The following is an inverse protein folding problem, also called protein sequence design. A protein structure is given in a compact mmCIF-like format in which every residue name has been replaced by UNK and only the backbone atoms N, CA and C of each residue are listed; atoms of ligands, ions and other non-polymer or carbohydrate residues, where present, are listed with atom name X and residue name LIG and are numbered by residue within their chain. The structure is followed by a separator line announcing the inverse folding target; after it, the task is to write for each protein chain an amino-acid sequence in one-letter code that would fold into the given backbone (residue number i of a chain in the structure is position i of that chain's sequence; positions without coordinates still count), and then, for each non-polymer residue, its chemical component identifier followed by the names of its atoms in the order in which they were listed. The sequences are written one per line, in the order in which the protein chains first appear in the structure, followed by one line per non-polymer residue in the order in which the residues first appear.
data_IF_210676733097
#
_entry.id   IF_210676733097
#
_cell.length_a   1.000
_cell.length_b   1.000
_cell.length_c   1.000
_cell.angle_alpha   90.00
_cell.angle_beta   90.00
_cell.angle_gamma   90.00
#
_symmetry.space_group_name_H-M   'P 1'
#
loop_
_entity.id
_entity.type
_entity.pdbx_description
1 polymer ?
#
# COMPACT_ATOMS: atom_id res chain seq x y z
N UNK A 1 66.13 28.21 70.78
CA UNK A 1 65.00 26.82 70.34
C UNK A 1 64.06 27.14 70.89
N UNK A 2 62.77 26.84 70.08
CA UNK A 2 61.41 27.26 70.08
C UNK A 2 60.69 26.15 69.23
N UNK A 3 59.92 25.17 70.00
CA UNK A 3 59.06 24.27 69.06
C UNK A 3 57.94 25.00 69.19
N UNK A 4 57.35 24.44 67.79
CA UNK A 4 55.70 24.94 67.72
C UNK A 4 54.98 23.55 67.48
N UNK A 5 53.67 24.12 68.03
CA UNK A 5 52.79 22.77 68.11
C UNK A 5 52.11 22.49 66.61
N UNK A 6 51.83 21.32 66.09
CA UNK A 6 50.97 20.94 65.32
C UNK A 6 49.49 20.98 65.07
N UNK A 7 48.70 22.00 64.52
CA UNK A 7 47.56 21.68 63.99
C UNK A 7 46.93 20.61 63.74
N UNK A 8 46.14 19.77 64.23
CA UNK A 8 45.65 18.89 63.54
C UNK A 8 44.17 19.00 62.66
N UNK A 9 43.99 19.46 61.55
CA UNK A 9 42.73 19.79 61.12
C UNK A 9 41.96 18.48 60.65
N UNK A 10 40.75 18.61 61.72
CA UNK A 10 39.83 17.22 61.37
C UNK A 10 39.15 17.46 59.65
N UNK A 11 39.16 16.75 58.92
CA UNK A 11 37.77 16.89 58.16
C UNK A 11 36.65 16.43 58.00
N UNK A 12 35.32 16.95 58.55
CA UNK A 12 34.32 16.67 58.36
C UNK A 12 33.48 16.14 57.12
N UNK A 13 33.73 14.92 56.60
CA UNK A 13 33.20 14.47 55.54
C UNK A 13 31.42 14.79 55.55
N UNK A 14 30.98 15.68 55.24
CA UNK A 14 29.37 15.91 54.78
C UNK A 14 29.04 14.97 53.53
N UNK A 15 28.25 13.82 54.34
CA UNK A 15 27.34 13.18 53.37
C UNK A 15 26.21 13.43 53.13
N UNK A 16 25.96 13.99 51.43
CA UNK A 16 24.85 14.53 51.14
C UNK A 16 24.03 13.36 50.58
N UNK A 17 22.92 13.50 51.03
CA UNK A 17 22.31 12.24 50.87
C UNK A 17 21.68 12.38 49.38
N UNK A 18 21.80 11.19 48.33
CA UNK A 18 21.64 10.49 47.86
C UNK A 18 19.97 10.74 47.36
N UNK A 19 19.72 11.65 46.28
CA UNK A 19 18.48 12.27 46.20
C UNK A 19 17.89 11.17 45.34
N UNK A 20 17.13 10.51 45.87
CA UNK A 20 16.16 9.45 45.35
C UNK A 20 15.96 9.43 44.11
N UNK A 21 16.49 8.84 43.02
CA UNK A 21 15.92 8.50 41.72
C UNK A 21 14.19 8.13 41.84
N UNK A 22 13.56 9.34 41.69
CA UNK A 22 11.99 8.75 41.44
C UNK A 22 11.47 8.00 40.39
N UNK A 23 11.66 6.49 40.50
CA UNK A 23 10.92 5.64 39.45
C UNK A 23 10.18 6.00 39.25
N UNK A 24 10.54 6.67 37.60
CA UNK A 24 9.41 6.97 36.79
C UNK A 24 8.43 6.18 36.64
N UNK A 25 7.19 5.68 36.86
CA UNK A 25 6.06 4.96 37.22
C UNK A 25 5.94 4.74 35.61
N UNK A 26 5.98 3.19 35.24
CA UNK A 26 5.51 2.67 34.60
C UNK A 26 4.35 3.19 33.87
N UNK A 27 4.02 3.67 32.87
CA UNK A 27 3.32 3.34 31.65
C UNK A 27 2.52 2.15 31.77
N UNK A 28 1.27 1.95 32.20
CA UNK A 28 1.03 0.58 32.06
C UNK A 28 -0.35 0.66 31.32
N UNK A 29 -1.02 -0.46 31.18
CA UNK A 29 -2.34 -0.97 30.29
C UNK A 29 -3.79 0.28 31.00
N UNK A 30 -3.70 0.36 32.35
CA UNK A 30 -4.69 2.00 32.86
C UNK A 30 -4.20 2.88 32.23
N UNK A 31 -3.35 3.38 31.84
CA UNK A 31 -2.57 4.81 32.01
C UNK A 31 -2.95 4.54 30.33
N UNK A 32 -2.60 3.55 29.47
CA UNK A 32 -2.74 3.84 28.16
C UNK A 32 -4.23 3.46 27.93
N UNK A 33 -5.21 3.27 28.69
CA UNK A 33 -6.76 2.85 28.16
C UNK A 33 -7.57 4.38 28.70
N UNK A 34 -6.74 5.06 30.03
CA UNK A 34 -7.26 6.63 30.20
C UNK A 34 -6.89 7.53 29.09
N UNK A 35 -5.98 7.42 28.49
CA UNK A 35 -4.84 8.17 28.07
C UNK A 35 -5.57 8.09 26.53
N UNK A 36 -5.82 6.47 25.80
CA UNK A 36 -6.43 6.72 24.36
C UNK A 36 -7.88 7.48 24.80
N UNK A 37 -8.87 6.94 26.07
CA UNK A 37 -9.98 7.62 26.27
C UNK A 37 -10.47 9.20 26.22
N UNK A 38 -9.53 9.72 26.84
CA UNK A 38 -9.39 11.06 26.89
C UNK A 38 -8.93 11.58 25.31
N UNK A 39 -8.23 11.02 24.47
CA UNK A 39 -8.01 11.74 23.14
C UNK A 39 -9.24 11.15 22.41
N UNK A 40 -10.09 10.31 22.26
CA UNK A 40 -10.90 9.50 21.33
C UNK A 40 -11.99 10.16 22.01
N UNK A 41 -12.28 10.75 23.39
CA UNK A 41 -13.51 11.97 23.32
C UNK A 41 -13.38 13.37 22.60
N UNK A 42 -12.26 13.55 22.14
CA UNK A 42 -11.99 14.86 21.33
C UNK A 42 -12.03 14.38 20.01
N UNK A 43 -12.38 13.22 19.60
CA UNK A 43 -12.40 12.84 18.16
C UNK A 43 -14.26 12.28 18.04
N UNK A 44 -14.77 12.50 18.68
CA UNK A 44 -16.36 12.49 18.15
C UNK A 44 -17.05 11.73 18.19
N UNK A 45 -18.70 11.67 18.64
CA UNK A 45 -19.47 10.13 18.42
C UNK A 45 -19.59 9.16 17.12
N UNK A 46 -18.83 10.22 16.05
CA UNK A 46 -18.67 9.03 14.53
C UNK A 46 -17.28 8.31 14.87
N UNK A 47 -16.67 8.35 15.53
CA UNK A 47 -15.02 7.61 15.99
C UNK A 47 -15.10 6.32 16.60
N UNK A 48 -14.08 5.56 16.23
CA UNK A 48 -13.98 4.75 17.00
C UNK A 48 -12.69 3.86 16.97
N UNK A 49 -12.51 3.42 17.88
CA UNK A 49 -10.76 2.39 17.93
C UNK A 49 -11.03 0.92 18.60
N UNK A 50 -10.21 0.20 18.17
CA UNK A 50 -9.43 -1.27 18.51
C UNK A 50 -7.95 -1.40 18.60
N UNK A 51 -7.78 -1.39 20.03
CA UNK A 51 -6.35 -2.14 20.33
C UNK A 51 -6.17 -3.11 20.94
N UNK A 52 -5.66 -4.01 20.17
CA UNK A 52 -4.88 -5.08 20.90
C UNK A 52 -3.37 -5.66 20.83
N UNK A 53 -3.27 -6.61 21.99
CA UNK A 53 -1.58 -7.29 21.77
C UNK A 53 -1.73 -8.17 20.69
N UNK A 54 -1.33 -8.41 19.75
CA UNK A 54 -0.99 -8.80 18.48
C UNK A 54 -0.49 -10.22 18.86
N UNK A 55 -0.29 -11.47 17.98
CA UNK A 55 -0.16 -12.70 18.87
C UNK A 55 -1.60 -13.33 19.43
N UNK A 56 -2.05 -12.63 20.78
CA UNK A 56 -2.85 -12.99 22.07
C UNK A 56 -4.12 -12.30 21.75
N UNK A 57 -4.41 -11.40 20.85
CA UNK A 57 -5.83 -11.20 20.17
C UNK A 57 -6.08 -10.57 21.73
N UNK A 58 -5.42 -10.40 22.47
CA UNK A 58 -5.91 -9.70 23.75
C UNK A 58 -6.13 -8.13 23.75
N UNK A 59 -7.88 -7.96 23.85
CA UNK A 59 -7.80 -6.49 23.62
C UNK A 59 -7.79 -5.52 24.90
N UNK A 60 -6.91 -4.45 24.26
CA UNK A 60 -6.36 -3.61 25.04
C UNK A 60 -7.36 -2.15 25.20
N UNK A 61 -7.89 -1.85 24.21
CA UNK A 61 -9.04 -1.07 24.29
C UNK A 61 -10.13 -0.93 23.72
N UNK A 62 -11.46 -0.96 23.45
CA UNK A 62 -12.75 -1.06 22.81
C UNK A 62 -13.21 0.72 22.69
N UNK A 63 -13.62 0.82 22.12
CA UNK A 63 -15.05 1.85 21.59
C UNK A 63 -15.58 2.06 19.71
N UNK A 64 -16.82 1.45 20.38
CA UNK A 64 -17.07 1.67 18.95
C UNK A 64 -16.79 0.46 18.23
N UNK A 65 -16.00 -0.30 18.90
CA UNK A 65 -15.11 -0.92 17.59
C UNK A 65 -15.51 -1.91 16.39
N UNK A 66 -17.13 -2.64 16.63
CA UNK A 66 -17.62 -3.02 15.86
C UNK A 66 -18.55 -2.23 14.82
N UNK A 67 -19.17 -1.22 15.44
CA UNK A 67 -19.77 -0.19 14.15
C UNK A 67 -18.78 0.52 13.02
N UNK A 68 -19.73 -0.53 11.43
CA UNK A 68 -18.84 0.23 10.53
C UNK A 68 -18.50 1.79 10.30
N UNK A 69 -17.67 2.60 9.31
CA UNK A 69 -17.23 3.73 9.14
C UNK A 69 -16.15 3.31 7.77
N UNK A 70 -16.10 4.57 6.99
CA UNK A 70 -15.43 4.86 5.96
C UNK A 70 -14.14 4.85 6.31
N UNK A 71 -13.42 4.15 6.10
CA UNK A 71 -11.97 3.78 6.37
C UNK A 71 -10.76 4.81 5.21
N UNK A 72 -11.36 5.44 4.26
CA UNK A 72 -10.60 5.89 3.77
C UNK A 72 -9.57 4.79 2.85
N UNK A 73 -8.01 5.60 2.85
CA UNK A 73 -7.18 5.08 2.61
C UNK A 73 -6.72 3.66 3.22
N UNK A 74 -7.06 3.34 4.42
CA UNK A 74 -7.08 2.01 5.31
C UNK A 74 -8.02 0.93 4.14
N UNK A 75 -8.65 1.22 3.60
CA UNK A 75 -9.18 0.23 2.44
C UNK A 75 -8.01 -0.59 1.92
N UNK A 76 -6.86 0.15 1.17
CA UNK A 76 -5.95 -0.35 0.34
C UNK A 76 -5.19 -1.52 1.08
N UNK A 77 -5.22 -1.86 2.55
CA UNK A 77 -4.40 -2.69 3.54
C UNK A 77 -5.45 -4.03 3.32
N UNK A 78 -6.88 -3.67 2.73
CA UNK A 78 -7.77 -5.04 1.88
C UNK A 78 -7.41 -5.55 0.66
N UNK A 79 -7.24 -4.42 -0.23
CA UNK A 79 -6.76 -4.54 -1.53
C UNK A 79 -5.31 -5.32 -1.21
N UNK A 80 -4.19 -4.59 -0.89
CA UNK A 80 -3.12 -5.50 -0.88
C UNK A 80 -2.92 -6.96 -0.07
N UNK A 81 -3.77 -6.81 0.88
CA UNK A 81 -3.64 -8.17 1.38
C UNK A 81 -4.63 -9.18 0.77
N UNK A 82 -5.58 -9.25 0.02
CA UNK A 82 -5.95 -9.91 -0.89
C UNK A 82 -4.61 -10.21 -2.26
N UNK A 83 -4.20 -8.99 -2.65
CA UNK A 83 -3.18 -9.41 -3.63
C UNK A 83 -2.06 -10.56 -3.21
N UNK A 84 -1.21 -9.96 -2.22
CA UNK A 84 -0.38 -10.83 -1.50
C UNK A 84 -0.82 -12.34 -1.22
N UNK A 85 -1.85 -12.46 -0.26
CA UNK A 85 -2.88 -13.82 -0.51
C UNK A 85 -3.23 -14.49 -1.36
N UNK A 86 -3.66 -14.15 -2.63
CA UNK A 86 -3.81 -14.39 -3.89
C UNK A 86 -3.12 -14.85 -5.11
N UNK A 87 -2.32 -14.02 -5.06
CA UNK A 87 -1.52 -13.84 -6.47
C UNK A 87 -0.21 -14.38 -5.52
N UNK A 88 0.23 -14.36 -4.58
CA UNK A 88 1.56 -14.61 -3.58
C UNK A 88 2.63 -13.54 -3.89
N UNK A 89 3.50 -13.42 -2.62
CA UNK A 89 4.25 -12.34 -2.63
C UNK A 89 5.35 -11.96 -3.72
N UNK A 90 5.86 -13.22 -4.60
CA UNK A 90 6.86 -13.60 -5.84
C UNK A 90 6.19 -12.92 -6.62
N UNK A 91 4.81 -12.98 -6.77
CA UNK A 91 4.05 -12.97 -8.26
C UNK A 91 4.64 -11.33 -8.77
N UNK A 92 4.30 -11.35 -10.02
CA UNK A 92 4.84 -10.26 -11.25
C UNK A 92 3.25 -10.14 -12.02
N UNK A 93 3.17 -8.86 -12.69
CA UNK A 93 2.57 -8.60 -13.90
C UNK A 93 3.38 -8.53 -15.35
N UNK A 94 2.92 -9.05 -16.36
CA UNK A 94 3.25 -9.49 -17.31
C UNK A 94 3.15 -8.39 -18.55
N UNK A 95 4.06 -7.70 -19.06
CA UNK A 95 3.55 -7.07 -20.33
C UNK A 95 4.25 -7.91 -21.55
N UNK A 96 3.40 -8.36 -21.87
CA UNK A 96 4.54 -9.23 -23.50
C UNK A 96 3.95 -7.86 -24.60
N UNK A 97 4.63 -8.78 -25.40
CA UNK A 97 4.89 -8.57 -27.07
C UNK A 97 4.56 -9.37 -28.00
N UNK A 98 2.94 -9.82 -28.51
CA UNK A 98 3.19 -11.27 -29.12
C UNK A 98 2.79 -10.90 -31.14
N UNK A 99 3.11 -11.49 -31.70
CA UNK A 99 2.93 -11.99 -32.92
C UNK A 99 2.07 -12.51 -33.63
N UNK A 100 1.57 -12.35 -34.44
CA UNK A 100 0.07 -12.28 -35.18
C UNK A 100 0.57 -13.22 -36.32
N UNK A 101 1.58 -13.43 -37.08
CA UNK A 101 2.19 -13.86 -37.40
C UNK A 101 3.21 -14.60 -37.81
N UNK A 102 4.06 -14.99 -39.03
CA UNK A 102 5.29 -15.45 -38.63
C UNK A 102 6.47 -14.79 -39.08
N UNK A 103 7.48 -14.99 -38.37
CA UNK A 103 8.99 -13.90 -38.92
C UNK A 103 9.64 -14.88 -39.78
N UNK A 104 10.18 -14.44 -41.21
CA UNK A 104 10.92 -15.08 -42.00
C UNK A 104 12.35 -14.67 -41.67
N UNK A 105 13.12 -15.64 -42.43
CA UNK A 105 14.69 -15.27 -42.52
C UNK A 105 15.50 -13.96 -42.06
N UNK A 106 15.02 -13.06 -42.54
CA UNK A 106 14.84 -12.03 -42.94
C UNK A 106 14.59 -10.41 -41.83
N UNK A 107 14.10 -11.39 -40.86
CA UNK A 107 13.29 -10.51 -39.39
C UNK A 107 12.28 -10.13 -39.74
N UNK A 108 11.65 -9.96 -40.98
CA UNK A 108 10.06 -9.86 -41.27
C UNK A 108 8.54 -10.35 -40.54
N UNK A 109 8.18 -9.67 -39.61
CA UNK A 109 7.00 -10.10 -38.80
C UNK A 109 6.06 -10.14 -40.00
N UNK A 110 5.34 -10.89 -40.77
CA UNK A 110 4.03 -10.86 -41.59
C UNK A 110 2.95 -11.13 -40.70
N UNK A 111 3.01 -10.19 -40.27
CA UNK A 111 1.39 -9.40 -39.25
C UNK A 111 1.87 -8.18 -38.20
N UNK A 112 1.03 -7.85 -37.59
CA UNK A 112 0.77 -7.22 -36.66
C UNK A 112 1.91 -7.85 -35.57
N UNK A 113 2.32 -6.79 -34.82
CA UNK A 113 3.12 -7.13 -33.20
C UNK A 113 2.06 -6.37 -32.46
N UNK A 114 1.53 -7.32 -31.09
CA UNK A 114 0.09 -7.24 -30.01
C UNK A 114 1.35 -7.04 -28.86
N UNK A 115 1.04 -5.58 -28.27
CA UNK A 115 1.25 -5.33 -26.96
C UNK A 115 0.41 -5.57 -25.93
N UNK A 116 0.34 -6.56 -25.43
CA UNK A 116 -0.55 -7.06 -24.38
C UNK A 116 -0.28 -6.49 -22.88
N UNK A 117 -1.47 -5.74 -21.97
CA UNK A 117 -1.28 -5.20 -20.79
C UNK A 117 -1.74 -6.51 -19.79
N UNK A 118 -1.08 -6.99 -18.64
CA UNK A 118 -1.85 -7.76 -17.62
C UNK A 118 -2.14 -6.64 -16.37
N UNK A 119 -2.12 -5.59 -16.19
CA UNK A 119 -2.65 -4.76 -15.32
C UNK A 119 -1.23 -4.25 -14.45
N UNK A 120 0.30 -4.04 -14.76
CA UNK A 120 1.02 -3.52 -14.34
C UNK A 120 0.64 -1.88 -14.29
N UNK A 121 0.92 -1.68 -13.11
CA UNK A 121 0.55 -0.23 -12.71
C UNK A 121 1.63 0.99 -13.00
N UNK A 122 2.78 0.15 -13.25
CA UNK A 122 4.03 0.79 -13.12
C UNK A 122 4.66 0.93 -14.76
N UNK A 123 4.30 -0.05 -15.66
CA UNK A 123 4.41 0.29 -16.97
C UNK A 123 4.57 1.35 -17.68
N UNK A 124 6.04 1.82 -18.41
CA UNK A 124 6.39 3.35 -18.83
C UNK A 124 7.54 2.81 -19.78
N UNK A 125 8.22 3.80 -19.58
CA UNK A 125 8.90 4.43 -21.13
C UNK A 125 10.28 3.01 -20.81
N UNK A 126 11.10 2.98 -19.48
CA UNK A 126 11.86 1.82 -19.38
C UNK A 126 11.90 0.86 -19.61
N UNK A 127 10.61 0.40 -18.91
CA UNK A 127 10.17 -1.41 -19.72
C UNK A 127 9.74 -1.14 -20.96
N UNK A 128 9.30 -0.44 -21.07
CA UNK A 128 8.82 -0.33 -23.07
C UNK A 128 10.15 -0.55 -24.07
N UNK A 129 11.05 0.34 -23.31
CA UNK A 129 12.27 0.38 -24.16
C UNK A 129 13.17 -1.01 -23.81
N UNK A 130 12.77 -1.42 -23.05
CA UNK A 130 13.65 -3.29 -22.43
C UNK A 130 13.03 -4.01 -23.11
N UNK A 131 11.50 -4.21 -23.35
CA UNK A 131 10.54 -4.90 -24.39
C UNK A 131 10.62 -4.57 -25.81
N UNK A 132 11.01 -3.54 -26.34
CA UNK A 132 11.72 -3.18 -27.55
C UNK A 132 13.17 -3.61 -28.02
N UNK A 133 14.06 -3.62 -27.41
CA UNK A 133 15.23 -4.07 -27.43
C UNK A 133 15.03 -5.75 -27.30
N UNK A 134 14.32 -6.62 -26.14
CA UNK A 134 13.70 -7.92 -26.81
C UNK A 134 13.41 -8.54 -27.75
N UNK A 135 12.21 -7.35 -28.40
CA UNK A 135 11.66 -7.90 -29.67
C UNK A 135 13.11 -7.35 -30.40
N UNK A 136 13.55 -7.11 -30.84
CA UNK A 136 15.05 -6.49 -31.86
C UNK A 136 16.10 -8.17 -31.36
N UNK A 137 16.16 -8.41 -30.28
CA UNK A 137 17.20 -9.49 -29.96
C UNK A 137 16.24 -10.55 -30.31
N UNK A 138 14.96 -10.79 -30.61
CA UNK A 138 14.10 -11.97 -30.70
C UNK A 138 13.91 -12.54 -32.58
N UNK A 139 14.93 -11.35 -33.11
CA UNK A 139 15.45 -11.11 -34.63
C UNK A 139 14.28 -10.63 -35.60
N UNK A 140 13.33 -10.25 -34.97
CA UNK A 140 12.51 -8.92 -35.80
C UNK A 140 12.73 -7.32 -35.80
N UNK A 141 13.10 -7.04 -37.13
CA UNK A 141 13.70 -6.14 -37.82
C UNK A 141 12.86 -5.24 -38.42
N UNK A 142 11.43 -5.76 -38.80
CA UNK A 142 10.45 -5.17 -39.82
C UNK A 142 9.23 -5.71 -39.14
N UNK A 143 7.97 -5.05 -39.19
CA UNK A 143 7.16 -5.56 -38.88
C UNK A 143 5.88 -4.98 -40.24
N UNK A 144 5.43 -6.41 -41.09
CA UNK A 144 4.42 -5.79 -41.83
C UNK A 144 3.44 -5.16 -41.51
N UNK A 145 2.61 -5.23 -40.10
CA UNK A 145 1.74 -4.78 -39.84
C UNK A 145 1.58 -3.92 -38.95
N UNK A 146 0.88 -3.56 -37.86
CA UNK A 146 1.19 -2.06 -37.22
C UNK A 146 1.35 -2.72 -35.76
N UNK A 147 1.78 -1.68 -35.04
CA UNK A 147 1.84 -2.40 -33.69
C UNK A 147 0.25 -1.68 -33.03
N UNK A 148 -0.09 -3.13 -32.29
CA UNK A 148 -1.09 -2.99 -31.42
C UNK A 148 -1.72 -3.12 -30.51
N UNK A 149 -2.14 -2.36 -29.28
CA UNK A 149 -2.35 -2.11 -28.12
C UNK A 149 -3.40 -2.87 -27.11
N UNK A 150 -2.97 -4.24 -26.79
CA UNK A 150 -4.60 -4.61 -26.00
C UNK A 150 -4.46 -4.35 -24.72
N UNK A 151 -5.50 -3.71 -23.98
CA UNK A 151 -5.87 -3.59 -22.70
C UNK A 151 -6.86 -4.62 -22.30
N UNK A 152 -7.69 -5.36 -23.24
CA UNK A 152 -8.75 -6.51 -22.94
C UNK A 152 -8.58 -7.16 -21.83
N UNK A 153 -7.64 -7.31 -21.14
CA UNK A 153 -7.56 -7.93 -19.54
C UNK A 153 -8.36 -7.66 -18.52
N UNK A 154 -8.53 -5.98 -18.75
CA UNK A 154 -9.59 -5.05 -18.20
C UNK A 154 -10.81 -4.93 -18.81
N UNK A 155 -11.61 -4.63 -18.36
CA UNK A 155 -12.85 -3.76 -18.41
C UNK A 155 -12.45 -2.15 -18.88
N UNK A 156 -13.12 -1.80 -19.45
CA UNK A 156 -12.57 -0.22 -20.38
C UNK A 156 -13.44 1.22 -19.60
N UNK A 157 -13.48 1.04 -17.67
CA UNK A 157 -13.62 2.00 -17.17
C UNK A 157 -12.71 2.50 -16.72
N UNK A 158 -12.59 3.74 -17.25
CA UNK A 158 -11.00 4.55 -16.80
C UNK A 158 -10.87 5.25 -15.21
N UNK A 159 -12.03 4.82 -14.67
CA UNK A 159 -11.64 5.43 -13.39
C UNK A 159 -12.70 4.70 -12.39
N UNK A 160 -12.44 3.44 -10.81
CA UNK A 160 -13.38 3.36 -10.32
C UNK A 160 -15.02 3.96 -9.93
N UNK A 161 -14.88 5.10 -9.48
CA UNK A 161 -16.06 6.14 -8.99
C UNK A 161 -16.63 6.64 -9.98
N UNK A 162 -16.05 7.11 -11.06
CA UNK A 162 -16.63 8.48 -12.12
C UNK A 162 -16.54 7.47 -13.87
N UNK A 163 -17.37 8.11 -14.81
CA UNK A 163 -17.27 7.85 -16.18
C UNK A 163 -16.04 8.96 -16.20
N UNK A 164 -15.11 8.61 -17.13
CA UNK A 164 -13.80 8.94 -17.46
C UNK A 164 -12.86 8.89 -16.38
N UNK A 165 -11.83 10.05 -16.87
CA UNK A 165 -10.71 10.40 -15.59
C UNK A 165 -11.30 11.15 -14.24
N UNK A 166 -10.69 10.76 -13.18
CA UNK A 166 -10.57 10.72 -11.95
C UNK A 166 -9.58 11.20 -11.37
N UNK A 167 -9.65 12.87 -11.45
CA UNK A 167 -8.15 13.05 -10.83
C UNK A 167 -7.69 13.00 -9.80
N UNK A 168 -8.36 12.47 -8.67
CA UNK A 168 -7.70 11.86 -7.23
C UNK A 168 -7.41 10.35 -7.26
N UNK A 169 -7.37 10.00 -8.57
CA UNK A 169 -7.02 8.19 -8.89
C UNK A 169 -5.11 8.40 -9.09
N UNK A 170 -5.57 9.69 -9.82
CA UNK A 170 -4.03 9.81 -9.98
C UNK A 170 -3.70 8.77 -11.24
N UNK A 171 -4.08 8.68 -12.62
CA UNK A 171 -3.89 7.55 -13.44
C UNK A 171 -5.30 7.09 -14.29
N UNK A 172 -5.21 6.71 -15.81
CA UNK A 172 -6.38 6.29 -16.35
C UNK A 172 -6.30 4.58 -16.29
N UNK A 173 -7.44 4.09 -15.15
CA UNK A 173 -7.30 2.60 -15.20
C UNK A 173 -7.42 1.62 -16.80
N UNK A 174 -6.70 1.06 -17.20
CA UNK A 174 -6.22 0.14 -18.27
C UNK A 174 -5.36 -1.18 -17.83
N UNK A 175 -5.54 -2.20 -18.12
CA UNK A 175 -4.68 -3.26 -18.27
C UNK A 175 -3.46 -2.87 -19.29
N UNK A 176 -3.58 -1.72 -20.02
CA UNK A 176 -2.06 -1.64 -20.26
C UNK A 176 -1.88 -0.28 -20.03
N UNK A 177 -1.68 0.47 -19.02
CA UNK A 177 -1.70 1.92 -18.47
C UNK A 177 0.23 2.31 -18.50
N UNK A 178 0.04 2.58 -20.16
CA UNK A 178 1.25 3.12 -20.61
C UNK A 178 1.80 4.85 -19.60
N UNK A 179 2.54 4.76 -18.50
CA UNK A 179 2.99 5.63 -17.53
C UNK A 179 1.74 6.59 -16.43
N UNK A 180 0.71 5.39 -16.57
CA UNK A 180 -0.32 5.53 -15.63
C UNK A 180 -1.53 6.22 -16.78
N UNK A 181 -1.60 6.02 -18.46
CA UNK A 181 -2.09 6.69 -18.87
C UNK A 181 -2.25 8.66 -18.87
N UNK A 182 -0.87 9.02 -18.33
CA UNK A 182 -0.87 10.40 -18.79
C UNK A 182 0.11 11.10 -19.29
N UNK A 183 -0.02 11.82 -20.28
CA UNK A 183 1.30 12.33 -20.87
C UNK A 183 1.07 14.09 -21.02
N UNK A 184 2.10 14.94 -20.87
CA UNK A 184 2.11 15.94 -20.63
C UNK A 184 0.97 16.40 -19.54
N UNK A 185 0.33 15.81 -18.51
CA UNK A 185 -0.55 16.46 -17.57
C UNK A 185 -1.70 15.96 -18.22
N UNK A 186 -2.17 15.26 -19.16
CA UNK A 186 -3.22 14.99 -19.98
C UNK A 186 -3.75 13.52 -19.42
N UNK A 187 -4.48 13.58 -19.27
CA UNK A 187 -5.22 12.24 -19.34
C UNK A 187 -5.43 11.30 -20.97
N UNK A 188 -4.83 10.31 -21.49
CA UNK A 188 -4.99 9.20 -22.44
C UNK A 188 -5.96 8.58 -22.16
N UNK A 189 -7.28 8.61 -22.53
CA UNK A 189 -8.66 7.83 -22.30
C UNK A 189 -8.13 6.40 -23.44
N UNK A 190 -7.72 6.82 -24.45
CA UNK A 190 -7.44 5.41 -25.35
C UNK A 190 -6.36 4.54 -25.22
N UNK A 191 -5.97 4.40 -23.86
CA UNK A 191 -4.78 3.60 -23.45
C UNK A 191 -4.28 2.71 -24.27
N UNK A 192 -4.93 1.86 -24.69
CA UNK A 192 -4.57 0.84 -25.29
C UNK A 192 -3.32 1.32 -26.76
N UNK A 193 -4.03 2.59 -27.15
CA UNK A 193 -3.44 3.24 -28.49
C UNK A 193 -2.37 4.15 -28.26
N UNK A 194 -2.80 4.99 -26.99
CA UNK A 194 -1.63 5.29 -26.55
C UNK A 194 -0.52 4.63 -26.13
N UNK A 195 -0.30 3.73 -25.52
CA UNK A 195 0.53 2.45 -25.38
C UNK A 195 1.27 1.74 -26.44
N UNK A 196 0.48 1.65 -27.73
CA UNK A 196 1.19 1.08 -28.27
C UNK A 196 2.01 2.07 -29.41
N UNK A 197 1.13 3.19 -29.54
CA UNK A 197 1.94 4.75 -30.17
C UNK A 197 3.42 4.81 -29.68
N UNK A 198 3.46 4.71 -27.91
CA UNK A 198 4.81 4.98 -27.16
C UNK A 198 5.63 3.55 -27.72
N UNK A 199 5.04 2.70 -27.45
CA UNK A 199 6.05 1.21 -27.47
C UNK A 199 6.32 1.14 -29.25
N UNK A 200 6.01 1.69 -30.48
CA UNK A 200 6.37 1.78 -31.70
C UNK A 200 7.60 2.84 -31.85
N UNK A 201 7.31 3.66 -30.96
CA UNK A 201 8.52 4.91 -30.99
C UNK A 201 9.81 4.04 -30.23
N UNK A 202 9.63 3.65 -29.32
CA UNK A 202 10.72 2.96 -28.43
C UNK A 202 10.97 1.35 -29.78
N UNK A 203 10.37 0.69 -30.38
CA UNK A 203 10.94 -0.48 -31.73
C UNK A 203 11.40 0.28 -32.41
N UNK A 204 11.00 1.61 -32.97
CA UNK A 204 11.96 2.13 -33.71
C UNK A 204 13.52 2.87 -33.11
N UNK A 205 13.16 3.16 -32.11
CA UNK A 205 14.81 3.59 -31.00
C UNK A 205 15.58 1.89 -31.23
N UNK A 206 15.13 0.99 -31.09
CA UNK A 206 15.77 -0.49 -30.87
C UNK A 206 15.85 -1.14 -32.33
N UNK A 207 15.87 0.00 -33.68
CA UNK A 207 15.99 -0.57 -34.62
C UNK A 207 14.66 -1.69 -35.50
N UNK A 208 13.69 -1.56 -34.70
CA UNK A 208 12.38 -2.37 -35.52
C UNK A 208 11.32 -1.21 -36.13
N UNK A 209 10.76 -1.12 -37.33
CA UNK A 209 10.03 -0.38 -38.15
C UNK A 209 8.65 -1.39 -38.11
N UNK A 210 7.54 -0.48 -38.10
CA UNK A 210 6.50 -1.09 -38.35
C UNK A 210 5.91 -0.29 -39.82
N UNK A 211 5.20 -1.32 -40.51
CA UNK A 211 4.65 -0.36 -42.01
C UNK A 211 3.49 -0.10 -42.15
N UNK A 212 2.34 -0.39 -40.57
CA UNK A 212 1.29 0.33 -40.37
C UNK A 212 1.38 1.58 -38.99
N UNK A 213 0.63 2.14 -38.90
CA UNK A 213 0.50 3.65 -38.00
C UNK A 213 0.02 2.34 -36.23
N UNK A 214 0.13 2.78 -35.20
CA UNK A 214 -0.15 2.24 -34.14
C UNK A 214 -1.54 2.00 -33.86
N UNK A 215 -2.21 1.40 -33.43
CA UNK A 215 -3.77 1.38 -33.24
C UNK A 215 -4.06 0.42 -31.53
N UNK A 216 -4.92 0.50 -31.40
CA UNK A 216 -5.97 -0.27 -29.98
C UNK A 216 -6.48 -1.30 -31.19
N UNK A 217 -6.72 -2.64 -30.56
CA UNK A 217 -6.94 -3.90 -30.84
C UNK A 217 -6.68 -5.28 -29.55
N UNK A 218 -7.07 -6.30 -29.72
CA UNK A 218 -6.59 -7.60 -29.18
C UNK A 218 -5.92 -8.64 -29.66
N UNK A 219 -5.07 -9.41 -29.20
CA UNK A 219 -4.12 -9.95 -30.04
C UNK A 219 -5.31 -11.46 -30.41
N UNK A 220 -5.00 -11.50 -31.74
CA UNK A 220 -5.94 -12.95 -32.18
C UNK A 220 -5.33 -13.89 -31.85
N UNK A 221 -6.21 -15.11 -31.69
CA UNK A 221 -6.17 -16.72 -31.32
C UNK A 221 -5.07 -16.80 -32.14
N UNK A 222 -3.99 -17.88 -31.07
CA UNK A 222 -2.94 -18.68 -32.25
C UNK A 222 -1.78 -17.48 -32.09
N UNK A 223 -1.57 -16.08 -31.65
CA UNK A 223 -0.84 -15.09 -31.35
C UNK A 223 0.19 -15.61 -30.83
N UNK A 224 1.64 -15.59 -31.46
CA UNK A 224 3.22 -16.27 -30.32
C UNK A 224 3.56 -15.24 -29.56
N UNK A 225 3.78 -15.19 -28.29
CA UNK A 225 4.51 -14.36 -27.62
C UNK A 225 6.16 -14.26 -27.76
N UNK A 226 6.62 -13.30 -28.20
CA UNK A 226 8.10 -12.97 -28.90
C UNK A 226 9.06 -12.39 -27.48
N UNK A 227 8.14 -11.63 -26.39
CA UNK A 227 9.33 -11.13 -25.92
C UNK A 227 8.17 -10.61 -24.88
N UNK A 228 8.58 -10.44 -23.28
CA UNK A 228 8.01 -10.16 -21.86
C UNK A 228 8.83 -9.33 -20.83
N UNK A 229 8.18 -8.46 -20.83
CA UNK A 229 8.64 -7.61 -19.57
C UNK A 229 7.91 -7.69 -18.22
N UNK A 230 8.87 -7.99 -16.86
CA UNK A 230 7.49 -8.03 -15.28
C UNK A 230 7.89 -6.74 -14.88
N UNK A 231 6.96 -7.19 -14.12
CA UNK A 231 6.86 -5.48 -13.35
C UNK A 231 7.30 -6.04 -11.73
N UNK A 232 7.40 -4.85 -10.78
CA UNK A 232 7.84 -5.49 -9.64
C UNK A 232 7.01 -6.20 -9.23
N UNK A 233 7.52 -7.48 -7.80
CA UNK A 233 7.16 -8.46 -7.07
C UNK A 233 5.34 -7.79 -7.10
N UNK A 234 4.40 -8.26 -6.09
CA UNK A 234 3.58 -8.20 -5.31
C UNK A 234 3.78 -7.37 -4.26
N UNK A 235 4.55 -7.90 -3.71
CA UNK A 235 5.28 -7.73 -2.22
C UNK A 235 5.57 -6.12 -2.64
N UNK A 236 6.86 -5.43 -3.47
CA UNK A 236 7.01 -4.70 -3.85
C UNK A 236 5.92 -3.75 -4.55
N UNK A 237 4.89 -4.26 -4.93
CA UNK A 237 3.73 -3.20 -5.38
C UNK A 237 2.78 -3.35 -4.51
N UNK A 238 2.93 -3.76 -3.56
CA UNK A 238 2.03 -3.70 -1.93
C UNK A 238 2.90 -1.72 -1.45
N UNK A 239 3.95 -2.50 -1.33
CA UNK A 239 4.57 -1.22 -0.71
C UNK A 239 4.80 -0.53 -1.17
N UNK A 240 4.96 -0.20 -2.34
CA UNK A 240 4.31 0.88 -3.38
C UNK A 240 3.20 1.85 -3.22
N UNK A 241 1.47 0.73 -3.02
CA UNK A 241 0.00 1.08 -3.05
C UNK A 241 0.81 2.17 -1.25
N UNK A 242 0.63 0.65 -0.35
CA UNK A 242 0.68 1.77 1.23
C UNK A 242 1.24 2.73 1.61
N UNK A 243 3.00 2.64 1.48
CA UNK A 243 3.46 3.56 1.59
C UNK A 243 3.18 5.15 1.67
N UNK A 244 3.60 5.35 -0.03
CA UNK A 244 3.06 6.79 -0.67
C UNK A 244 0.97 6.48 -0.25
N UNK A 245 0.33 5.60 -0.40
CA UNK A 245 -0.77 5.56 -0.66
C UNK A 245 -1.69 5.86 -1.60
N UNK A 246 -0.96 5.32 -2.51
CA UNK A 246 -1.23 5.57 -4.03
C UNK A 246 -2.76 4.45 -4.48
N UNK A 247 -3.79 5.72 -4.88
CA UNK A 247 -4.73 5.41 -5.49
C UNK A 247 -4.91 4.62 -6.87
N UNK A 248 -3.75 5.24 -7.56
CA UNK A 248 -4.15 4.70 -8.48
C UNK A 248 -3.75 3.16 -8.97
N UNK A 249 -2.37 2.69 -8.63
CA UNK A 249 -1.92 1.22 -7.93
C UNK A 249 -2.78 0.64 -7.40
N UNK A 250 -3.30 0.80 -6.10
CA UNK A 250 -4.19 0.24 -5.10
C UNK A 250 -5.64 -0.16 -6.60
N UNK A 251 -5.88 0.77 -7.06
CA UNK A 251 -6.76 0.41 -8.28
C UNK A 251 -6.50 -0.82 -9.76
N UNK A 252 -5.49 -0.38 -9.59
CA UNK A 252 -5.11 -1.68 -10.67
C UNK A 252 -4.72 -2.85 -9.77
N UNK A 253 -4.37 -3.11 -9.28
CA UNK A 253 -4.04 -4.21 -8.34
C UNK A 253 -5.59 -4.71 -7.65
N UNK A 254 -6.75 -3.76 -7.40
CA UNK A 254 -7.51 -4.81 -7.26
C UNK A 254 -8.72 -5.23 -8.82
N UNK A 255 -8.24 -4.31 -9.63
CA UNK A 255 -8.72 -5.39 -11.27
C UNK A 255 -7.60 -6.42 -11.83
N UNK A 256 -6.84 -6.10 -11.49
CA UNK A 256 -5.78 -7.17 -11.57
C UNK A 256 -6.34 -8.86 -10.90
N UNK A 257 -6.50 -8.89 -9.79
CA UNK A 257 -6.65 -9.77 -8.97
C UNK A 257 -8.18 -10.53 -9.50
N UNK A 258 -8.94 -9.56 -9.67
CA UNK A 258 -10.30 -9.44 -10.36
C UNK A 258 -10.39 -10.30 -11.83
N UNK A 259 -9.79 -9.63 -12.74
CA UNK A 259 -9.25 -10.48 -13.81
C UNK A 259 -8.45 -12.27 -13.49
N UNK A 260 -7.75 -12.30 -12.38
CA UNK A 260 -6.78 -13.66 -12.56
C UNK A 260 -8.18 -14.60 -11.90
N UNK A 261 -8.87 -14.29 -10.96
CA UNK A 261 -9.23 -15.40 -10.33
C UNK A 261 -10.98 -15.66 -10.79
N UNK A 262 -11.66 -14.69 -11.03
CA UNK A 262 -12.65 -14.35 -12.09
C UNK A 262 -12.80 -13.89 -13.08
N UNK A 263 -11.82 -14.37 -14.38
CA UNK A 263 -11.85 -13.73 -15.65
C UNK A 263 -11.95 -12.33 -16.09
N UNK A 264 -12.38 -11.61 -15.20
CA UNK A 264 -12.99 -10.39 -15.51
C UNK A 264 -11.89 -9.30 -14.36
N UNK A 265 -11.23 -8.49 -15.75
CA UNK A 265 -10.61 -7.28 -14.71
C UNK A 265 -11.27 -5.67 -14.68
N UNK A 266 -12.71 -6.08 -13.54
CA UNK A 266 -13.45 -5.06 -13.61
C UNK A 266 -13.24 -4.58 -11.68
N UNK A 267 -13.54 -3.50 -11.35
CA UNK A 267 -13.66 -2.93 -10.10
C UNK A 267 -14.61 -3.61 -8.66
N UNK A 268 -15.51 -4.27 -9.92
CA UNK A 268 -16.45 -5.46 -9.34
C UNK A 268 -16.25 -5.92 -8.92
N UNK A 269 -15.75 -7.02 -9.83
CA UNK A 269 -15.08 -8.31 -9.66
C UNK A 269 -13.71 -8.66 -8.89
N UNK A 270 -12.83 -7.63 -8.73
CA UNK A 270 -11.80 -7.36 -7.66
C UNK A 270 -12.52 -7.49 -6.19
N UNK A 271 -13.44 -6.27 -5.92
CA UNK A 271 -13.92 -6.12 -4.73
C UNK A 271 -14.82 -7.15 -4.35
N UNK A 272 -15.04 -8.22 -5.06
CA UNK A 272 -15.75 -9.75 -4.56
C UNK A 272 -14.60 -10.44 -4.52
N UNK A 273 -13.55 -10.09 -5.07
CA UNK A 273 -12.40 -11.37 -4.46
C UNK A 273 -11.89 -10.78 -3.12
N UNK A 274 -11.76 -9.22 -3.16
CA UNK A 274 -11.58 -8.86 -1.64
C UNK A 274 -12.34 -9.26 -0.48
N UNK A 275 -13.95 -9.13 -0.78
CA UNK A 275 -14.93 -9.94 0.21
C UNK A 275 -14.67 -11.28 0.36
N UNK A 276 -14.24 -12.22 -0.20
CA UNK A 276 -13.95 -13.76 -0.51
C UNK A 276 -12.86 -13.88 0.01
N UNK A 277 -11.73 -13.12 0.19
CA UNK A 277 -10.42 -13.59 0.50
C UNK A 277 -10.68 -12.94 2.33
N UNK A 278 -11.64 -11.93 2.33
CA UNK A 278 -11.29 -11.36 3.88
C UNK A 278 -12.19 -12.24 4.80
N UNK A 279 -13.07 -12.71 3.95
CA UNK A 279 -14.05 -13.31 4.75
C UNK A 279 -13.45 -15.19 5.05
N UNK A 280 -12.46 -15.56 4.15
CA UNK A 280 -11.72 -16.51 4.71
C UNK A 280 -10.76 -16.34 6.07
N UNK A 281 -10.25 -15.44 6.22
CA UNK A 281 -9.49 -14.79 7.39
C UNK A 281 -10.70 -14.10 8.46
N UNK A 282 -11.46 -14.32 8.56
CA UNK A 282 -12.99 -13.88 9.37
C UNK A 282 -13.12 -12.58 9.18
N UNK A 283 -13.14 -11.93 8.52
CA UNK A 283 -13.74 -10.34 8.47
C UNK A 283 -14.19 -10.16 7.35
N UNK A 284 -15.62 -9.26 7.41
CA UNK A 284 -16.02 -8.98 6.30
C UNK A 284 -16.66 -7.54 6.13
N UNK A 285 -15.64 -6.74 5.52
CA UNK A 285 -15.82 -5.25 4.88
C UNK A 285 -16.67 -5.16 3.71
N UNK A 286 -17.30 -4.12 3.82
CA UNK A 286 -17.92 -3.31 2.37
C UNK A 286 -17.13 -2.63 1.79
N UNK A 287 -17.04 -3.44 0.35
CA UNK A 287 -15.72 -2.99 -0.48
C UNK A 287 -16.40 -2.58 -1.66
N UNK A 288 -16.20 -1.70 -1.86
CA UNK A 288 -16.53 -0.44 -3.26
C UNK A 288 -15.44 -0.39 -4.16
N UNK A 289 -14.45 -0.25 -3.54
CA UNK A 289 -12.90 0.12 -4.19
C UNK A 289 -11.73 -0.54 -4.26
N UNK A 290 -10.75 -0.13 -4.64
CA UNK A 290 -9.18 -0.82 -3.96
C UNK A 290 -8.85 0.22 -2.97
N UNK A 291 -8.64 1.76 -3.53
CA UNK A 291 -8.42 2.41 -2.66
C UNK A 291 -8.72 3.27 -1.52
N UNK A 292 -10.05 3.29 -1.58
CA UNK A 292 -10.90 3.65 -0.29
C UNK A 292 -10.75 5.19 -0.92
N UNK A 293 -11.31 5.67 -2.00
CA UNK A 293 -11.55 6.81 -2.35
C UNK A 293 -13.36 6.50 -2.02
N UNK A 294 -14.16 5.83 -2.39
CA UNK A 294 -15.81 5.54 -2.35
C UNK A 294 -16.16 5.82 -0.83
N UNK A 295 -16.67 6.50 -0.70
CA UNK A 295 -17.57 7.12 0.31
C UNK A 295 -18.44 5.73 0.86
N UNK A 296 -18.81 4.43 -0.06
CA UNK A 296 -19.31 3.54 0.45
C UNK A 296 -18.49 2.45 0.55
N UNK A 297 -17.26 2.42 0.97
CA UNK A 297 -16.44 1.41 1.82
C UNK A 297 -16.89 1.91 3.02
N UNK A 298 -16.88 0.51 3.78
CA UNK A 298 -17.47 0.09 5.26
C UNK A 298 -16.66 -1.11 5.81
N UNK A 299 -16.11 -0.70 6.87
CA UNK A 299 -15.28 -1.08 8.00
C UNK A 299 -15.22 -0.94 9.17
N UNK A 300 -15.38 -1.66 10.43
CA UNK A 300 -15.08 -1.54 11.63
C UNK A 300 -13.60 -1.68 12.16
N UNK A 301 -13.16 -1.41 13.31
CA UNK A 301 -12.08 -0.92 14.13
C UNK A 301 -11.45 -2.39 14.35
N UNK A 302 -12.25 -2.84 14.92
CA UNK A 302 -11.75 -4.49 15.50
C UNK A 302 -11.39 -5.35 13.81
N UNK A 303 -12.52 -4.93 12.53
CA UNK A 303 -12.48 -5.61 11.54
C UNK A 303 -10.93 -5.87 10.54
N UNK A 304 -10.47 -4.39 11.09
CA UNK A 304 -9.33 -3.83 10.31
C UNK A 304 -8.42 -4.36 11.50
N UNK A 305 -8.07 -4.55 12.64
CA UNK A 305 -7.12 -5.41 13.60
C UNK A 305 -7.04 -6.88 13.30
N UNK A 306 -8.36 -7.33 13.67
CA UNK A 306 -8.27 -8.90 12.82
C UNK A 306 -7.19 -9.39 11.97
N UNK A 307 -7.82 -8.15 10.74
CA UNK A 307 -7.10 -8.38 9.58
C UNK A 307 -5.90 -8.48 9.44
N UNK A 308 -5.17 -7.51 10.32
CA UNK A 308 -3.81 -7.19 10.73
C UNK A 308 -3.04 -8.32 11.08
N UNK A 309 -3.76 -8.47 12.16
CA UNK A 309 -3.35 -10.44 12.93
C UNK A 309 -3.88 -11.20 12.26
N UNK A 310 -4.06 -11.47 11.40
CA UNK A 310 -4.49 -12.93 10.40
C UNK A 310 -3.90 -12.94 9.37
N UNK A 311 -3.33 -11.45 8.71
CA UNK A 311 -2.82 -11.75 7.87
C UNK A 311 -1.12 -11.77 8.02
N UNK A 312 -0.64 -10.94 9.05
CA UNK A 312 0.44 -10.87 9.33
C UNK A 312 0.88 -12.42 9.98
N UNK A 313 0.66 -13.15 10.81
CA UNK A 313 0.36 -14.67 11.38
C UNK A 313 1.01 -15.68 10.08
N UNK A 314 0.28 -15.23 9.11
CA UNK A 314 0.41 -16.22 7.72
C UNK A 314 1.65 -16.46 6.30
N UNK A 315 1.83 -17.21 5.22
CA UNK A 315 3.06 -16.41 4.39
C UNK A 315 3.40 -15.48 4.04
N UNK A 316 2.13 -14.69 3.88
CA UNK A 316 2.86 -13.48 3.42
C UNK A 316 2.53 -11.76 4.32
N UNK A 317 2.95 -12.63 5.50
CA UNK A 317 2.59 -11.66 7.13
C UNK A 317 4.08 -10.68 6.81
N UNK A 318 5.14 -11.25 6.56
CA UNK A 318 6.36 -10.63 6.29
C UNK A 318 6.60 -9.62 5.10
N UNK A 319 5.96 -9.95 4.02
CA UNK A 319 5.80 -9.04 3.07
C UNK A 319 4.71 -8.13 3.20
N UNK A 320 3.49 -8.47 3.75
CA UNK A 320 2.47 -7.24 4.07
C UNK A 320 3.32 -6.59 5.28
N UNK A 321 3.97 -6.54 6.23
CA UNK A 321 4.26 -5.55 7.31
C UNK A 321 5.54 -4.85 6.33
N UNK A 322 6.27 -5.20 5.53
CA UNK A 322 7.24 -4.73 5.09
C UNK A 322 6.60 -3.33 4.10
N UNK A 323 5.42 -3.94 3.73
CA UNK A 323 4.74 -2.98 2.89
C UNK A 323 4.14 -1.70 3.61
N UNK A 324 4.13 -1.14 4.93
CA UNK A 324 3.41 -0.15 5.61
C UNK A 324 4.68 0.84 5.75
N UNK A 325 3.95 1.99 6.17
CA UNK A 325 5.16 3.00 6.15
C UNK A 325 5.46 2.94 7.72
N UNK A 326 6.87 3.26 7.74
CA UNK A 326 7.17 3.47 9.18
C UNK A 326 7.19 4.74 9.69
N UNK A 327 6.73 5.23 10.90
CA UNK A 327 6.30 6.33 11.56
C UNK A 327 7.74 7.31 11.87
N UNK A 328 7.46 8.27 11.57
CA UNK A 328 8.94 9.51 11.46
C UNK A 328 9.70 9.02 10.05
N UNK A 329 9.52 8.26 9.33
CA UNK A 329 10.97 7.77 8.15
C UNK A 329 9.93 7.95 6.82
N UNK A 330 8.88 7.30 6.86
CA UNK A 330 8.84 6.91 5.00
C UNK A 330 6.86 7.40 5.11
N UNK A 331 6.76 7.63 4.02
CA UNK A 331 5.50 7.82 2.97
C UNK A 331 4.28 8.77 3.94
N UNK A 332 3.51 8.67 3.65
CA UNK A 332 2.49 9.14 4.38
C UNK A 332 2.39 9.80 5.78
N UNK A 333 3.65 8.87 6.98
CA UNK A 333 3.90 9.38 8.36
C UNK A 333 5.02 9.72 8.00
N UNK A 334 5.98 10.05 7.15
CA UNK A 334 7.54 10.40 6.86
C UNK A 334 7.53 11.87 7.96
N UNK A 335 6.72 12.78 8.68
CA UNK A 335 6.65 14.15 9.17
C UNK A 335 6.52 13.61 10.52
N UNK A 336 5.31 12.54 10.93
CA UNK A 336 4.33 12.29 11.93
C UNK A 336 5.30 11.38 12.74
N UNK A 337 5.11 11.78 14.29
CA UNK A 337 5.63 11.43 15.47
C UNK A 337 7.13 11.44 15.49
N UNK A 338 7.95 12.20 14.96
CA UNK A 338 9.71 12.35 14.85
C UNK A 338 9.66 13.13 16.27
N UNK A 339 10.71 12.42 16.50
CA UNK A 339 11.11 12.62 18.18
C UNK A 339 10.54 12.23 19.57
N UNK A 340 9.66 11.05 18.79
CA UNK A 340 9.00 10.12 20.15
C UNK A 340 9.11 8.92 20.05
N UNK A 341 8.81 8.21 21.13
CA UNK A 341 9.02 6.96 20.80
C UNK A 341 8.15 6.08 20.09
N UNK A 342 6.96 6.06 19.51
CA UNK A 342 6.35 5.95 17.88
C UNK A 342 7.50 5.67 16.89
N UNK A 343 8.37 6.67 16.69
CA UNK A 343 8.97 6.81 15.54
C UNK A 343 10.19 5.32 15.38
N UNK A 344 10.16 5.10 14.44
CA UNK A 344 10.79 3.95 14.02
C UNK A 344 9.88 2.60 14.90
N UNK A 345 8.84 2.73 15.43
CA UNK A 345 8.52 1.89 16.29
C UNK A 345 6.91 1.21 16.09
N UNK A 346 6.70 1.98 15.12
CA UNK A 346 5.11 1.71 14.56
C UNK A 346 5.29 1.91 12.92
N UNK A 347 4.72 0.18 12.29
CA UNK A 347 4.43 0.29 11.22
C UNK A 347 2.64 1.22 10.39
N UNK A 348 2.45 1.83 9.97
CA UNK A 348 1.00 2.02 10.09
C UNK A 348 0.43 2.27 8.71
N UNK A 349 -0.86 2.77 7.99
CA UNK A 349 -1.62 2.95 6.66
C UNK A 349 -2.24 3.97 7.58
N UNK A 350 -2.23 4.72 6.45
CA UNK A 350 -2.71 6.28 7.16
C UNK A 350 -4.59 6.57 5.98
N UNK A 351 -5.76 7.10 6.57
CA UNK A 351 -6.71 7.05 5.66
C UNK A 351 -6.91 8.82 5.64
N UNK A 352 -6.90 9.37 4.79
CA UNK A 352 -8.13 10.78 4.62
C UNK A 352 -9.04 11.02 3.47
N UNK A 353 -9.86 11.30 4.16
CA UNK A 353 -10.90 12.32 2.86
C UNK A 353 -11.26 13.65 4.06
N UNK A 354 -12.49 14.33 2.70
CA UNK A 354 -12.73 15.17 3.29
C UNK A 354 -13.01 15.98 5.02
N UNK A 355 -13.67 14.59 5.57
CA UNK A 355 -14.17 14.80 6.88
C UNK A 355 -13.80 13.02 7.55
N UNK A 356 -12.55 12.46 7.03
CA UNK A 356 -12.07 11.12 7.56
C UNK A 356 -10.77 11.33 7.42
N UNK A 357 -10.38 10.76 8.98
CA UNK A 357 -9.25 10.89 9.55
C UNK A 357 -9.41 9.17 9.95
N UNK A 358 -7.91 8.39 9.46
CA UNK A 358 -7.94 6.75 10.20
C UNK A 358 -6.18 6.89 9.96
N UNK A 359 -6.29 5.54 10.87
CA UNK A 359 -4.90 5.04 11.23
C UNK A 359 -4.79 3.83 11.70
N UNK A 360 -4.12 2.64 10.75
CA UNK A 360 -4.28 1.61 11.63
C UNK A 360 -2.75 0.86 11.47
N UNK A 361 -2.10 -0.27 12.04
CA UNK A 361 -0.96 -0.66 12.48
C UNK A 361 -0.66 -1.11 13.10
N UNK A 362 0.96 -1.43 13.13
CA UNK A 362 1.58 -1.95 14.74
C UNK A 362 2.03 -1.27 14.86
N UNK A 363 2.15 -0.77 16.95
CA UNK A 363 3.55 -0.21 17.30
C UNK A 363 3.95 -1.84 18.06
N UNK A 364 5.39 -1.15 18.17
CA UNK A 364 6.20 -2.16 19.48
C UNK A 364 5.58 -1.53 20.86
N UNK A 365 5.23 -1.80 21.56
CA UNK A 365 6.26 -1.54 22.76
C UNK A 365 7.15 -1.37 23.70
N UNK A 366 7.56 -0.44 24.51
CA UNK A 366 8.80 -0.54 25.58
C UNK A 366 9.22 -1.85 26.32
N UNK A 367 7.74 -2.77 26.71
CA UNK A 367 8.24 -3.73 26.86
C UNK A 367 8.01 -4.73 26.04
N UNK A 368 8.40 -4.72 24.61
CA UNK A 368 8.67 -5.85 23.77
C UNK A 368 7.54 -6.01 22.79
N UNK A 369 6.35 -5.94 23.16
CA UNK A 369 5.00 -6.42 22.78
C UNK A 369 4.78 -5.73 21.68
N UNK A 370 4.40 -6.37 20.58
CA UNK A 370 4.00 -5.72 19.59
C UNK A 370 2.17 -5.31 19.68
N UNK A 371 1.62 -4.29 19.62
CA UNK A 371 0.13 -3.63 19.50
C UNK A 371 -0.31 -3.43 18.30
N UNK A 372 -1.25 -4.28 17.60
CA UNK A 372 -2.15 -3.83 16.61
C UNK A 372 -3.36 -2.86 17.24
N UNK A 373 -3.28 -2.19 16.08
CA UNK A 373 -4.78 -0.84 16.29
C UNK A 373 -5.32 -0.53 15.14
N UNK A 374 -6.51 -0.43 15.07
CA UNK A 374 -7.40 0.91 14.09
C UNK A 374 -7.92 1.51 14.59
N UNK A 375 -7.43 3.29 14.20
CA UNK A 375 -8.47 4.61 14.91
C UNK A 375 -8.98 4.67 13.37
N UNK A 376 -10.74 5.13 13.37
CA UNK A 376 -11.43 5.19 12.25
C UNK A 376 -11.99 6.82 12.36
N UNK A 377 -11.63 7.82 12.53
CA UNK A 377 -12.28 8.90 12.88
C UNK A 377 -13.36 9.78 11.69
N UNK A 378 -14.44 9.55 11.70
CA UNK A 378 -15.50 10.05 10.67
C UNK A 378 -16.08 11.15 11.46
N UNK A 379 -16.09 12.34 10.84
CA UNK A 379 -16.64 13.55 10.83
C UNK A 379 -15.68 14.13 11.72
N UNK A 380 -14.22 14.59 11.37
CA UNK A 380 -13.26 15.13 11.88
C UNK A 380 -13.08 15.93 11.17
N UNK A 381 -12.08 16.90 11.63
CA UNK A 381 -11.02 17.93 10.41
C UNK A 381 -10.02 16.99 10.72
N UNK A 382 -9.28 16.48 9.17
CA UNK A 382 -8.40 15.78 9.04
C UNK A 382 -7.08 16.09 9.76
N UNK A 383 -6.48 17.15 9.76
CA UNK A 383 -5.41 17.57 10.55
C UNK A 383 -5.88 17.47 12.18
N UNK A 384 -6.63 17.68 12.91
CA UNK A 384 -6.98 17.95 14.29
C UNK A 384 -7.17 16.15 14.29
N UNK A 385 -7.49 15.65 13.04
CA UNK A 385 -7.60 13.94 13.68
C UNK A 385 -6.35 13.15 13.38
N UNK A 386 -5.35 13.69 12.81
CA UNK A 386 -3.95 13.26 12.71
C UNK A 386 -3.36 13.56 13.91
N UNK A 387 -3.25 14.67 14.49
CA UNK A 387 -2.63 14.77 15.90
C UNK A 387 -3.32 14.05 16.50
N UNK A 388 -4.91 13.40 17.07
CA UNK A 388 -5.01 12.77 18.33
C UNK A 388 -4.57 11.32 17.59
N UNK A 389 -4.70 10.94 16.58
CA UNK A 389 -3.74 9.73 15.91
C UNK A 389 -2.72 9.70 16.74
N UNK A 390 -1.38 10.58 16.39
CA UNK A 390 -0.47 10.61 16.60
C UNK A 390 -0.24 9.90 18.12
N UNK A 391 -0.81 10.83 18.84
CA UNK A 391 -1.09 10.46 20.57
C UNK A 391 -1.16 9.55 20.97
N UNK A 392 -2.33 8.98 20.17
CA UNK A 392 -2.65 7.49 20.89
C UNK A 392 -1.16 6.67 19.97
N UNK A 393 -0.76 6.73 19.05
CA UNK A 393 0.54 5.59 18.68
C UNK A 393 1.37 6.17 19.26
N UNK A 394 1.70 7.72 19.97
CA UNK A 394 2.84 7.18 21.19
C UNK A 394 2.59 7.20 22.61
N UNK A 395 1.62 7.02 22.72
CA UNK A 395 0.89 5.94 23.77
C UNK A 395 1.29 4.55 24.12
N UNK A 396 0.65 3.78 23.06
CA UNK A 396 0.62 2.67 22.65
C UNK A 396 2.13 2.13 22.79
N UNK A 397 3.41 2.76 22.23
CA UNK A 397 4.84 3.06 21.77
C UNK A 397 5.35 2.98 23.20
N UNK A 398 4.54 3.88 24.16
CA UNK A 398 5.19 3.99 25.31
C UNK A 398 4.61 3.14 26.36
N UNK A 399 3.73 2.16 26.31
CA UNK A 399 3.53 1.03 27.26
C UNK A 399 4.46 0.24 27.54
N UNK A 400 4.67 -0.28 29.03
CA UNK A 400 5.66 -0.92 29.64
C UNK A 400 4.42 -1.32 30.94
N UNK A 401 4.42 -2.42 30.80
CA UNK A 401 3.92 -3.39 31.87
C UNK A 401 5.22 -4.01 33.02
N UNK A 402 6.46 -4.44 32.61
CA UNK A 402 7.41 -5.35 32.69
C UNK A 402 7.63 -4.48 34.44
N UNK A 403 6.85 -3.69 35.24
CA UNK A 403 7.06 -3.12 36.05
C UNK A 403 6.11 -3.92 37.14
N UNK A 404 5.03 -4.52 36.91
CA UNK A 404 4.66 -5.10 38.08
C UNK A 404 4.97 -6.75 38.22
N UNK A 405 6.20 -6.21 38.86
CA UNK A 405 7.00 -7.78 39.98
C UNK A 405 6.25 -7.09 41.30
N UNK A 406 5.87 -8.13 41.96
CA UNK A 406 5.38 -7.81 43.33
C UNK A 406 6.70 -7.94 43.89
#
# INVERSE_FOLDING_TARGET
MRRLPALATTLLVLATPLAGAESATAFDEDDLRQRIAAVMRQAGPRSGAYVSEAGTGRALYRLRDTRRRIPASVQKLYTTSTALLTLGPRATLETSAIASGGVDGLGVLHGDLVLVGHGDPYFGAVDSARLARAVRTAGITTIDGAVIGDEGYFDRRRAARVNGYDGELGGVLSALAYSRGLYGGRAQLAAGRFAARRFDAELRRAGVRSSRSARAGSAPPGAVQVAAVRSSTVAELSRKVNVPSDNFAAEMLLKGVGAKLRGMGSTRSGAAVVRQTMASVGVRPLVSDGSGLSRANRTSPRQVVRMLERVAAGDAGSAFRASLAVAGRSGTVRRRMRGTVAQDNCLVKTGTLRDVSALAGYCRARDGREIAFALLMNGVIPSAGRALQDRIAVAIARLDSATAAP
#
